data_IF_459714740600
#
_entry.id   IF_459714740600
#
_cell.length_a   1.000
_cell.length_b   1.000
_cell.length_c   1.000
_cell.angle_alpha   90.00
_cell.angle_beta   90.00
_cell.angle_gamma   90.00
#
_symmetry.space_group_name_H-M   'P 1'
#
loop_
_entity.id
_entity.type
_entity.pdbx_description
1 polymer ?
#
# COMPACT_ATOMS: atom_id res chain seq x y z
N UNK A 1 -26.31 14.99 -31.58
CA UNK A 1 -25.87 13.80 -31.14
C UNK A 1 -24.99 13.22 -29.95
N UNK A 2 -25.70 13.06 -28.65
CA UNK A 2 -25.83 12.96 -27.36
C UNK A 2 -24.23 11.82 -26.94
N UNK A 3 -23.39 12.83 -26.82
CA UNK A 3 -22.30 11.53 -25.74
C UNK A 3 -22.79 10.79 -24.20
N UNK A 4 -23.09 9.18 -24.38
CA UNK A 4 -23.33 8.72 -23.41
C UNK A 4 -21.84 8.22 -22.56
N UNK A 5 -22.19 9.15 -21.21
CA UNK A 5 -21.10 9.12 -20.72
C UNK A 5 -21.54 7.88 -19.81
N UNK A 6 -19.56 7.04 -20.43
CA UNK A 6 -19.45 5.86 -19.96
C UNK A 6 -18.94 5.45 -18.62
N UNK A 7 -19.57 6.56 -17.52
CA UNK A 7 -19.14 5.88 -16.02
C UNK A 7 -19.12 4.46 -15.76
N UNK A 8 -18.05 3.69 -15.82
CA UNK A 8 -18.10 2.49 -14.76
C UNK A 8 -18.77 2.49 -14.03
N UNK A 9 -19.61 0.84 -13.53
CA UNK A 9 -20.49 0.88 -12.47
C UNK A 9 -19.10 0.84 -11.27
N UNK A 10 -19.32 2.12 -10.55
CA UNK A 10 -18.37 2.41 -9.57
C UNK A 10 -18.67 1.09 -8.45
N UNK A 11 -17.70 0.34 -7.56
CA UNK A 11 -17.79 -0.56 -6.22
C UNK A 11 -18.99 0.27 -5.13
N UNK A 12 -19.19 1.60 -5.37
CA UNK A 12 -19.86 2.66 -4.75
C UNK A 12 -21.46 2.41 -3.77
N UNK A 13 -21.75 0.92 -4.61
CA UNK A 13 -22.90 0.84 -4.18
C UNK A 13 -23.36 -0.16 -2.82
N UNK A 14 -21.95 -1.06 -2.01
CA UNK A 14 -22.21 -1.68 -1.05
C UNK A 14 -22.78 -0.75 0.20
N UNK A 15 -23.87 -0.43 0.08
CA UNK A 15 -24.47 -0.07 1.51
C UNK A 15 -23.60 -0.67 2.88
N UNK A 16 -22.65 -0.13 3.47
CA UNK A 16 -21.91 -0.38 4.70
C UNK A 16 -23.25 -0.48 6.21
N UNK A 17 -23.28 -1.68 6.13
CA UNK A 17 -24.09 -2.07 6.96
C UNK A 17 -23.98 -1.90 8.48
N UNK A 18 -22.68 -2.06 8.41
CA UNK A 18 -22.38 -2.37 10.25
C UNK A 18 -20.84 -1.48 10.39
N UNK A 19 -20.82 -0.36 11.51
CA UNK A 19 -19.62 -0.03 12.06
C UNK A 19 -19.36 -0.66 13.37
N UNK A 20 -18.30 -0.50 13.73
CA UNK A 20 -18.02 -0.49 15.43
C UNK A 20 -18.44 0.54 15.88
N UNK A 21 -19.20 -0.30 17.30
CA UNK A 21 -19.88 0.39 18.29
C UNK A 21 -19.34 -0.26 19.50
N UNK A 22 -19.16 0.72 20.76
CA UNK A 22 -18.75 0.64 21.69
C UNK A 22 -19.68 -0.78 22.54
N UNK A 23 -18.92 -1.88 22.85
CA UNK A 23 -20.25 -2.68 23.34
C UNK A 23 -20.53 -2.23 24.94
N UNK A 24 -21.45 -2.03 25.00
CA UNK A 24 -22.52 -1.88 26.37
C UNK A 24 -22.62 -2.53 27.51
N UNK A 25 -22.56 -3.67 27.09
CA UNK A 25 -22.68 -4.34 28.38
C UNK A 25 -21.63 -5.37 28.59
N UNK A 26 -20.25 -4.72 28.63
CA UNK A 26 -19.55 -5.30 28.68
C UNK A 26 -18.26 -4.48 30.68
N UNK A 27 -18.60 -5.53 31.63
CA UNK A 27 -18.09 -4.84 32.68
C UNK A 27 -16.32 -5.60 32.87
N UNK A 28 -15.86 -5.15 33.79
CA UNK A 28 -14.65 -5.59 34.20
C UNK A 28 -14.94 -7.20 34.83
N UNK A 29 -13.85 -8.08 34.11
CA UNK A 29 -13.77 -9.28 34.55
C UNK A 29 -13.44 -10.07 35.72
N UNK A 30 -12.62 -9.25 36.59
CA UNK A 30 -12.44 -9.26 37.88
C UNK A 30 -13.45 -9.00 38.50
N UNK A 31 -14.33 -7.96 38.30
CA UNK A 31 -15.72 -8.37 38.84
C UNK A 31 -16.93 -9.00 39.02
N UNK A 32 -16.60 -9.51 37.98
CA UNK A 32 -17.23 -10.97 37.39
C UNK A 32 -16.88 -12.75 38.36
N UNK A 33 -15.89 -12.43 38.20
CA UNK A 33 -15.00 -13.35 39.25
C UNK A 33 -15.71 -13.08 40.28
N UNK A 34 -15.25 -12.24 41.09
CA UNK A 34 -15.14 -11.89 42.63
C UNK A 34 -16.63 -12.47 42.78
N UNK A 35 -18.18 -11.74 41.48
CA UNK A 35 -19.29 -12.28 42.22
C UNK A 35 -19.82 -13.86 42.09
N UNK A 36 -19.05 -14.56 40.94
CA UNK A 36 -18.98 -15.71 40.69
C UNK A 36 -18.51 -16.71 41.96
N UNK A 37 -17.72 -15.89 43.03
CA UNK A 37 -16.71 -16.38 43.92
C UNK A 37 -17.67 -16.40 45.45
N UNK A 38 -18.28 -14.99 45.57
CA UNK A 38 -19.08 -15.05 46.49
C UNK A 38 -20.35 -15.83 46.47
N UNK A 39 -20.90 -15.96 45.14
CA UNK A 39 -22.11 -16.94 44.70
C UNK A 39 -21.48 -18.17 45.63
N UNK A 40 -20.40 -18.81 45.17
CA UNK A 40 -20.28 -19.81 45.31
C UNK A 40 -19.90 -20.24 47.04
N UNK A 41 -19.15 -19.19 47.58
CA UNK A 41 -19.22 -19.52 48.91
C UNK A 41 -20.85 -19.87 49.53
N UNK A 42 -21.69 -18.72 49.17
CA UNK A 42 -22.61 -18.48 49.43
C UNK A 42 -23.87 -19.66 49.12
N UNK A 43 -23.55 -20.74 48.17
CA UNK A 43 -24.02 -21.72 47.96
C UNK A 43 -23.60 -22.81 48.63
N UNK A 44 -21.99 -22.67 49.33
CA UNK A 44 -21.63 -23.73 49.95
C UNK A 44 -21.93 -23.63 51.32
N UNK A 45 -22.74 -22.31 51.90
CA UNK A 45 -22.66 -21.67 53.25
C UNK A 45 -24.20 -22.14 53.42
N UNK A 46 -25.04 -21.69 52.11
CA UNK A 46 -26.52 -22.30 52.37
C UNK A 46 -27.04 -23.67 52.42
N UNK A 47 -25.65 -24.43 51.48
CA UNK A 47 -25.68 -26.01 51.65
C UNK A 47 -25.62 -26.93 52.85
N UNK A 48 -24.23 -25.93 53.53
CA UNK A 48 -23.74 -26.67 54.96
C UNK A 48 -25.06 -25.79 56.01
N UNK A 49 -26.08 -25.04 56.11
CA UNK A 49 -27.10 -24.24 57.03
C UNK A 49 -28.19 -25.42 56.68
N UNK A 50 -28.42 -26.01 54.97
CA UNK A 50 -29.58 -27.12 55.17
C UNK A 50 -29.40 -28.53 55.99
N UNK A 51 -28.06 -28.65 56.37
CA UNK A 51 -28.09 -30.36 57.00
C UNK A 51 -27.65 -29.79 58.49
N UNK A 52 -28.21 -28.90 58.83
CA UNK A 52 -28.52 -28.92 60.11
C UNK A 52 -29.09 -29.44 60.74
N UNK A 53 -28.15 -30.50 62.16
CA UNK A 53 -29.74 -31.51 62.58
C UNK A 53 -30.42 -31.08 64.00
N UNK A 54 -31.28 -30.92 63.97
CA UNK A 54 -32.54 -30.86 65.44
C UNK A 54 -32.36 -31.34 66.64
N UNK A 55 -32.60 -31.10 66.92
CA UNK A 55 -32.09 -31.45 68.69
C UNK A 55 -33.01 -32.70 68.97
N UNK A 56 -33.10 -33.55 68.24
CA UNK A 56 -33.18 -35.30 68.55
C UNK A 56 -32.68 -35.97 67.46
N UNK A 57 -31.26 -35.45 66.51
CA UNK A 57 -30.61 -36.29 65.56
C UNK A 57 -30.85 -36.19 64.03
N UNK A 58 -32.28 -36.08 64.25
CA UNK A 58 -32.73 -36.19 62.61
C UNK A 58 -32.40 -35.34 61.63
N UNK A 59 -31.84 -35.32 60.26
CA UNK A 59 -31.38 -34.73 59.50
C UNK A 59 -32.82 -33.85 58.85
N UNK A 60 -33.04 -32.63 58.79
CA UNK A 60 -34.62 -32.09 58.16
C UNK A 60 -33.74 -31.23 56.92
N UNK A 61 -34.06 -31.44 56.10
CA UNK A 61 -33.26 -31.03 54.31
C UNK A 61 -34.34 -30.17 54.64
N UNK A 62 -34.23 -28.85 54.28
CA UNK A 62 -35.42 -27.17 53.97
C UNK A 62 -35.12 -27.42 52.17
N UNK A 63 -36.44 -28.09 51.82
CA UNK A 63 -36.17 -27.68 50.37
C UNK A 63 -36.27 -26.32 49.69
N UNK A 64 -36.73 -25.32 50.22
CA UNK A 64 -36.43 -23.63 50.23
C UNK A 64 -35.27 -23.56 50.40
N UNK A 65 -34.17 -24.20 51.07
CA UNK A 65 -32.62 -24.08 51.24
C UNK A 65 -32.10 -24.59 50.20
N UNK A 66 -32.52 -25.64 49.74
CA UNK A 66 -31.61 -26.23 48.31
C UNK A 66 -32.05 -25.75 47.60
N UNK A 67 -32.96 -25.02 46.89
CA UNK A 67 -33.65 -24.08 45.87
C UNK A 67 -32.80 -23.18 45.86
N UNK A 68 -32.46 -22.15 46.70
CA UNK A 68 -31.84 -21.25 46.74
C UNK A 68 -30.21 -21.56 46.51
N UNK A 69 -29.94 -22.32 46.98
CA UNK A 69 -28.12 -23.10 46.71
C UNK A 69 -28.46 -23.20 44.96
N UNK A 70 -29.48 -24.13 44.59
CA UNK A 70 -29.65 -24.46 43.42
C UNK A 70 -29.04 -22.81 42.46
N UNK A 71 -30.42 -21.92 42.44
CA UNK A 71 -30.14 -20.63 42.47
C UNK A 71 -28.69 -19.30 42.16
N UNK A 72 -27.82 -19.95 43.42
CA UNK A 72 -26.77 -19.29 43.45
C UNK A 72 -25.79 -20.16 42.40
N UNK A 73 -25.64 -21.61 42.47
CA UNK A 73 -25.10 -22.35 41.88
C UNK A 73 -25.17 -22.07 40.35
N UNK A 74 -26.05 -22.04 39.57
CA UNK A 74 -26.42 -21.66 38.51
C UNK A 74 -25.85 -20.19 38.29
N UNK A 75 -26.03 -19.57 39.20
CA UNK A 75 -25.46 -17.84 38.82
C UNK A 75 -24.30 -17.90 38.98
N UNK A 76 -23.43 -18.69 39.74
CA UNK A 76 -21.93 -18.93 39.57
C UNK A 76 -21.37 -19.26 38.24
N UNK A 77 -22.24 -20.59 37.70
CA UNK A 77 -21.58 -21.13 36.66
C UNK A 77 -22.05 -20.10 35.58
N UNK A 78 -23.28 -19.11 35.46
CA UNK A 78 -23.83 -18.51 34.24
C UNK A 78 -22.34 -16.88 34.94
N UNK A 79 -22.14 -16.67 35.75
CA UNK A 79 -21.04 -15.67 36.01
C UNK A 79 -19.49 -16.22 35.31
N UNK A 80 -19.28 -17.28 35.47
CA UNK A 80 -18.12 -17.68 35.20
C UNK A 80 -18.00 -18.11 33.31
N UNK A 81 -19.25 -18.38 32.84
CA UNK A 81 -19.33 -18.62 31.95
C UNK A 81 -19.23 -17.31 31.09
N UNK A 82 -19.49 -16.23 31.38
CA UNK A 82 -19.29 -14.69 30.93
C UNK A 82 -18.14 -14.53 30.80
N UNK A 83 -16.82 -14.70 31.29
CA UNK A 83 -15.78 -14.20 31.17
C UNK A 83 -15.15 -14.60 30.51
N UNK A 84 -14.29 -13.83 29.36
CA UNK A 84 -13.42 -14.34 28.34
C UNK A 84 -11.89 -12.87 28.88
N UNK A 85 -11.04 -13.26 28.35
CA UNK A 85 -9.89 -12.77 27.94
C UNK A 85 -9.40 -12.30 26.57
N UNK A 86 -8.90 -11.07 26.51
CA UNK A 86 -8.66 -10.08 25.31
C UNK A 86 -6.92 -9.73 25.44
N UNK A 87 -6.23 -9.85 24.33
CA UNK A 87 -5.20 -9.33 24.25
C UNK A 87 -4.87 -7.79 24.15
N UNK A 88 -3.77 -7.52 23.53
CA UNK A 88 -3.34 -5.85 23.10
C UNK A 88 -3.35 -6.54 21.78
N UNK A 89 -3.80 -5.51 21.52
CA UNK A 89 -4.56 -5.39 19.90
C UNK A 89 -5.12 -6.58 19.31
N UNK A 90 -6.21 -7.09 20.14
CA UNK A 90 -7.16 -8.07 19.74
C UNK A 90 -8.74 -7.55 20.08
N UNK A 91 -10.04 -7.24 19.19
CA UNK A 91 -10.92 -6.87 19.74
C UNK A 91 -11.99 -8.28 19.54
N UNK A 92 -13.41 -8.12 20.77
CA UNK A 92 -14.59 -8.79 20.52
C UNK A 92 -15.38 -8.31 20.05
N UNK A 93 -15.73 -8.99 18.86
CA UNK A 93 -17.20 -9.00 17.97
C UNK A 93 -18.59 -9.06 18.80
N UNK A 94 -19.06 -8.78 19.58
CA UNK A 94 -20.06 -9.35 20.30
C UNK A 94 -21.54 -9.71 19.77
N UNK A 95 -21.96 -10.82 19.39
CA UNK A 95 -23.07 -11.01 18.75
C UNK A 95 -24.48 -11.53 19.57
N UNK A 96 -25.60 -10.85 19.61
CA UNK A 96 -26.51 -11.71 20.46
C UNK A 96 -27.55 -12.69 19.54
N UNK A 97 -27.83 -13.73 19.46
CA UNK A 97 -29.00 -14.53 18.60
C UNK A 97 -28.65 -14.11 17.22
N UNK A 98 -27.58 -13.64 16.50
CA UNK A 98 -27.56 -13.26 15.24
C UNK A 98 -27.19 -11.63 15.20
N UNK A 99 -27.63 -10.93 16.30
CA UNK A 99 -27.83 -9.24 16.18
C UNK A 99 -26.31 -9.13 16.57
N UNK A 100 -25.84 -8.23 16.08
CA UNK A 100 -24.37 -7.42 16.10
C UNK A 100 -25.08 -6.42 17.29
N UNK A 101 -24.13 -6.51 18.60
CA UNK A 101 -24.47 -5.54 19.87
C UNK A 101 -23.38 -4.65 19.95
N UNK A 102 -22.14 -4.96 19.86
CA UNK A 102 -20.99 -3.96 19.94
C UNK A 102 -20.04 -4.35 19.70
N UNK A 103 -18.67 -3.94 19.56
CA UNK A 103 -17.05 -4.43 19.68
C UNK A 103 -16.36 -3.71 20.68
N UNK A 104 -15.76 -4.98 21.93
CA UNK A 104 -15.26 -4.49 23.06
C UNK A 104 -13.53 -4.38 22.17
N UNK A 105 -12.82 -3.72 22.87
CA UNK A 105 -11.11 -3.46 22.21
C UNK A 105 -10.13 -3.43 23.60
N UNK A 106 -10.94 -2.94 25.20
CA UNK A 106 -10.07 -3.10 25.82
C UNK A 106 -9.39 -4.45 26.75
N UNK A 107 -8.07 -4.46 26.49
CA UNK A 107 -7.20 -5.24 27.12
C UNK A 107 -7.46 -5.88 28.42
N UNK A 108 -8.00 -7.35 28.19
CA UNK A 108 -7.83 -7.62 29.53
C UNK A 108 -8.72 -9.00 30.19
N UNK A 109 -8.61 -9.11 31.24
CA UNK A 109 -10.24 -9.78 31.91
C UNK A 109 -11.48 -9.21 31.53
N UNK A 110 -12.16 -9.70 30.95
CA UNK A 110 -13.70 -9.01 30.68
C UNK A 110 -14.77 -9.86 30.54
N UNK A 111 -16.18 -9.24 30.75
CA UNK A 111 -17.11 -10.41 31.44
C UNK A 111 -18.16 -9.78 30.59
N UNK A 112 -19.09 -10.30 30.15
CA UNK A 112 -20.14 -9.97 29.04
C UNK A 112 -21.30 -10.59 29.42
N UNK A 113 -22.43 -10.55 28.80
CA UNK A 113 -23.70 -11.65 29.35
C UNK A 113 -23.34 -13.25 28.48
N UNK A 114 -23.91 -14.09 29.45
CA UNK A 114 -23.24 -15.07 28.65
C UNK A 114 -23.95 -15.87 27.73
N UNK A 115 -24.60 -15.50 26.93
CA UNK A 115 -25.40 -15.72 26.15
C UNK A 115 -24.88 -14.85 24.53
N UNK A 116 -23.80 -14.36 24.82
CA UNK A 116 -23.22 -13.42 23.82
C UNK A 116 -22.15 -14.36 22.80
N UNK A 117 -22.63 -14.74 21.50
CA UNK A 117 -21.28 -15.43 21.07
C UNK A 117 -19.81 -14.06 20.70
N UNK A 118 -18.70 -14.62 20.64
CA UNK A 118 -18.22 -13.82 20.76
C UNK A 118 -16.96 -14.23 19.67
N UNK A 119 -16.41 -13.38 18.61
CA UNK A 119 -15.96 -13.25 17.91
C UNK A 119 -14.39 -12.80 17.86
N UNK A 120 -13.45 -12.96 17.60
CA UNK A 120 -12.11 -12.54 17.86
C UNK A 120 -11.44 -12.06 16.99
N UNK A 121 -10.90 -10.90 16.61
CA UNK A 121 -10.32 -10.05 15.43
C UNK A 121 -8.95 -9.72 15.92
N UNK A 122 -7.87 -9.71 15.59
CA UNK A 122 -6.91 -9.12 15.61
C UNK A 122 -6.47 -8.43 14.97
N UNK A 123 -5.67 -7.19 15.48
CA UNK A 123 -5.92 -5.67 14.54
C UNK A 123 -4.81 -5.80 14.80
N UNK A 124 -3.45 -6.81 14.91
CA UNK A 124 -2.01 -6.68 15.03
C UNK A 124 -1.71 -6.36 13.31
N UNK A 125 -0.58 -5.26 13.49
CA UNK A 125 -0.56 -4.96 11.86
C UNK A 125 -0.08 -6.78 11.05
N UNK A 126 -0.18 -6.84 10.11
CA UNK A 126 0.21 -8.23 8.89
C UNK A 126 1.03 -7.74 7.66
N UNK A 127 1.32 -8.18 6.91
CA UNK A 127 1.88 -7.71 5.32
C UNK A 127 1.52 -8.66 4.28
N UNK A 128 1.13 -8.65 3.41
CA UNK A 128 0.42 -9.24 2.51
C UNK A 128 2.10 -9.29 1.39
N UNK A 129 2.83 -9.90 0.56
CA UNK A 129 3.33 -10.21 -0.30
C UNK A 129 2.80 -10.36 -1.77
N UNK A 130 2.08 -9.19 -2.80
CA UNK A 130 1.55 -9.87 -3.70
C UNK A 130 2.90 -10.40 -5.13
N UNK A 131 3.29 -11.64 -5.29
CA UNK A 131 3.96 -11.98 -6.34
C UNK A 131 4.34 -11.27 -7.14
N UNK A 132 4.95 -11.82 -8.09
CA UNK A 132 5.03 -11.35 -9.18
C UNK A 132 4.23 -11.12 -10.51
N UNK A 133 3.27 -10.41 -10.86
CA UNK A 133 2.16 -10.28 -11.60
C UNK A 133 2.88 -9.43 -12.98
N UNK A 134 2.32 -10.30 -14.15
CA UNK A 134 2.42 -9.76 -15.38
C UNK A 134 1.06 -9.05 -15.93
N UNK A 135 1.69 -7.58 -15.86
CA UNK A 135 0.52 -6.82 -16.59
C UNK A 135 1.37 -5.86 -17.92
N UNK A 136 0.20 -5.51 -18.53
CA UNK A 136 0.71 -3.80 -19.54
C UNK A 136 0.82 -2.59 -18.98
N UNK A 137 1.70 -2.15 -19.39
CA UNK A 137 2.02 -0.84 -18.77
C UNK A 137 0.92 0.51 -19.74
N UNK A 138 0.78 1.24 -19.72
CA UNK A 138 0.30 1.79 -20.50
C UNK A 138 0.24 2.30 -21.81
N UNK A 139 1.71 1.99 -22.13
CA UNK A 139 2.20 1.71 -23.44
C UNK A 139 1.73 0.50 -24.31
N UNK A 140 1.39 -0.27 -23.46
CA UNK A 140 0.75 -2.10 -23.70
C UNK A 140 1.82 -2.89 -23.56
N UNK A 141 3.63 -2.50 -23.22
CA UNK A 141 4.59 -3.67 -22.90
C UNK A 141 3.95 -4.30 -21.45
N UNK A 142 4.75 -5.57 -21.67
CA UNK A 142 4.45 -6.47 -20.74
C UNK A 142 5.30 -6.16 -19.57
N UNK A 143 5.30 -6.09 -18.61
CA UNK A 143 6.06 -5.82 -17.01
C UNK A 143 5.64 -6.97 -16.69
N UNK A 144 6.83 -7.08 -15.10
CA UNK A 144 6.31 -7.97 -14.23
C UNK A 144 6.64 -6.94 -13.01
N UNK A 145 5.19 -6.76 -11.84
CA UNK A 145 5.20 -5.96 -10.76
C UNK A 145 4.93 -6.80 -9.54
N UNK A 146 5.65 -6.54 -8.27
CA UNK A 146 5.07 -7.43 -7.01
C UNK A 146 5.30 -6.08 -6.12
N UNK A 147 4.22 -6.01 -5.13
CA UNK A 147 4.59 -5.18 -4.19
C UNK A 147 4.18 -5.87 -2.82
N UNK A 148 4.49 -5.45 -1.48
CA UNK A 148 4.01 -5.56 -0.52
C UNK A 148 2.94 -4.27 0.12
N UNK A 149 2.16 -5.34 0.97
CA UNK A 149 1.18 -4.23 1.55
C UNK A 149 1.32 -4.61 2.87
N UNK A 150 1.33 -3.45 3.86
CA UNK A 150 1.16 -3.53 5.25
C UNK A 150 -0.57 -3.08 5.73
N UNK A 151 -0.73 -4.03 6.30
CA UNK A 151 -2.65 -3.60 6.50
C UNK A 151 -2.39 -4.28 8.05
N UNK A 152 -3.90 -3.80 8.39
CA UNK A 152 -4.38 -3.85 10.04
C UNK A 152 -6.03 -4.04 9.76
N UNK A 153 -6.89 -4.57 10.52
CA UNK A 153 -8.10 -4.67 11.04
C UNK A 153 -8.18 -3.12 11.66
N UNK A 154 -9.03 -2.53 10.98
CA UNK A 154 -9.12 -1.15 11.77
C UNK A 154 -10.72 -0.91 12.37
N UNK A 155 -11.85 -2.29 11.41
CA UNK A 155 -12.98 -1.75 11.94
C UNK A 155 -13.12 -3.40 11.85
N UNK A 156 -13.76 -3.87 13.05
CA UNK A 156 -13.38 -5.38 13.42
C UNK A 156 -14.66 -6.11 13.13
N UNK A 157 -15.86 -5.08 13.23
CA UNK A 157 -17.49 -5.36 12.50
C UNK A 157 -17.45 -5.25 11.28
N UNK A 158 -16.88 -4.39 10.58
CA UNK A 158 -16.92 -4.59 8.96
C UNK A 158 -16.27 -6.07 8.63
N UNK A 159 -14.92 -6.28 9.21
CA UNK A 159 -14.00 -7.57 8.81
C UNK A 159 -14.85 -8.62 8.69
N UNK A 160 -15.93 -8.84 9.84
CA UNK A 160 -16.46 -10.11 10.23
C UNK A 160 -17.51 -10.42 9.13
N UNK A 161 -18.30 -9.09 9.09
CA UNK A 161 -19.83 -9.37 8.62
C UNK A 161 -20.12 -8.66 7.14
N UNK A 162 -19.07 -8.28 6.90
CA UNK A 162 -18.89 -7.84 5.58
C UNK A 162 -18.76 -8.78 4.30
N UNK A 163 -16.92 -9.57 4.97
CA UNK A 163 -16.31 -9.97 3.89
C UNK A 163 -16.49 -11.65 4.39
N UNK A 164 -15.78 -12.80 4.20
CA UNK A 164 -15.83 -13.83 5.13
C UNK A 164 -14.54 -14.05 4.79
N UNK A 165 -13.68 -13.47 3.95
CA UNK A 165 -12.01 -13.82 4.18
C UNK A 165 -11.51 -12.41 3.99
N UNK A 166 -11.45 -11.66 4.94
CA UNK A 166 -10.32 -10.12 4.86
C UNK A 166 -8.80 -10.25 4.43
N UNK A 167 -8.28 -11.72 4.49
CA UNK A 167 -7.25 -11.55 4.18
C UNK A 167 -6.79 -11.74 2.82
N UNK A 168 -7.75 -12.68 2.21
CA UNK A 168 -7.67 -13.45 0.68
C UNK A 168 -8.10 -12.11 0.05
N UNK A 169 -9.15 -11.23 0.35
CA UNK A 169 -9.74 -10.07 -0.11
C UNK A 169 -8.85 -9.01 0.01
N UNK A 170 -8.03 -8.75 0.98
CA UNK A 170 -6.43 -7.68 0.95
C UNK A 170 -6.12 -8.00 -0.31
N UNK A 171 -5.45 -9.71 -0.82
CA UNK A 171 -4.61 -9.76 -1.59
C UNK A 171 -5.14 -9.41 -3.07
N UNK A 172 -6.77 -10.18 -3.62
CA UNK A 172 -6.74 -9.82 -4.60
C UNK A 172 -7.31 -8.44 -4.95
N UNK A 173 -8.03 -7.45 -3.87
CA UNK A 173 -7.34 -5.79 -4.09
C UNK A 173 -6.23 -5.35 -4.44
N UNK A 174 -5.17 -5.87 -3.70
CA UNK A 174 -3.73 -5.62 -4.14
C UNK A 174 -3.64 -5.93 -5.59
N UNK A 175 -3.61 -6.77 -5.89
CA UNK A 175 -3.34 -7.56 -7.47
C UNK A 175 -4.47 -6.74 -8.52
N UNK A 176 -5.78 -6.33 -7.81
CA UNK A 176 -6.24 -5.85 -9.07
C UNK A 176 -5.76 -4.23 -8.84
N UNK A 177 -5.45 -3.64 -7.66
CA UNK A 177 -4.81 -2.38 -7.86
C UNK A 177 -3.84 -2.28 -8.67
N UNK A 178 -2.47 -2.76 -8.38
CA UNK A 178 -1.29 -3.05 -8.77
C UNK A 178 -1.60 -3.20 -10.63
N UNK A 179 -2.37 -4.01 -11.26
CA UNK A 179 -3.08 -4.11 -12.47
C UNK A 179 -3.57 -2.97 -12.94
N UNK A 180 -4.30 -2.01 -12.52
CA UNK A 180 -4.64 -1.12 -12.72
C UNK A 180 -3.84 0.16 -12.61
N UNK A 181 -3.08 0.47 -11.49
CA UNK A 181 -1.60 1.78 -11.34
C UNK A 181 -0.93 1.68 -13.00
N UNK A 182 -0.40 -0.03 -13.21
CA UNK A 182 0.22 -0.16 -14.14
C UNK A 182 -0.22 0.32 -15.34
N UNK A 183 -1.23 -0.22 -15.87
CA UNK A 183 -1.97 0.39 -17.08
C UNK A 183 -2.19 1.58 -17.07
N UNK A 184 -1.97 2.70 -15.93
CA UNK A 184 -1.84 4.20 -15.96
C UNK A 184 -0.79 4.93 -16.12
N UNK A 185 0.38 4.38 -15.75
CA UNK A 185 1.64 4.96 -15.52
C UNK A 185 2.65 3.72 -16.94
N UNK A 186 3.54 4.93 -17.52
CA UNK A 186 4.59 3.86 -17.98
C UNK A 186 5.85 3.17 -17.77
N UNK A 187 6.22 2.57 -17.93
CA UNK A 187 7.12 1.89 -16.88
C UNK A 187 8.45 2.62 -17.04
N UNK A 188 9.12 3.45 -18.31
CA UNK A 188 10.02 4.47 -18.15
C UNK A 188 9.23 5.66 -19.45
N UNK A 189 10.54 6.82 -18.83
CA UNK A 189 9.56 8.04 -19.50
C UNK A 189 10.21 8.32 -20.37
N UNK A 190 11.06 7.65 -21.04
CA UNK A 190 11.51 8.25 -22.93
C UNK A 190 10.83 7.20 -23.58
N UNK A 191 9.76 6.73 -22.87
CA UNK A 191 8.71 5.77 -24.39
C UNK A 191 8.04 6.66 -24.24
N UNK A 192 7.41 7.52 -22.98
CA UNK A 192 6.09 8.05 -23.16
C UNK A 192 6.56 8.75 -24.32
N UNK A 193 7.70 9.77 -24.04
CA UNK A 193 8.14 10.97 -25.19
C UNK A 193 7.85 10.45 -26.41
N UNK A 194 8.80 9.32 -26.77
CA UNK A 194 8.77 8.49 -27.90
C UNK A 194 7.42 8.24 -29.05
N UNK A 195 6.50 8.50 -27.82
CA UNK A 195 4.91 7.75 -28.49
C UNK A 195 4.30 8.92 -28.96
N UNK A 196 4.44 10.13 -28.02
CA UNK A 196 3.89 11.51 -28.60
C UNK A 196 4.44 12.08 -29.88
N UNK A 197 3.29 11.83 -30.80
CA UNK A 197 3.93 12.10 -32.33
C UNK A 197 4.48 13.34 -32.63
N UNK A 198 5.00 13.71 -33.71
CA UNK A 198 5.83 14.60 -34.01
C UNK A 198 5.04 16.08 -33.88
N UNK A 199 3.66 15.96 -33.76
CA UNK A 199 2.85 17.01 -33.91
C UNK A 199 2.79 18.54 -32.22
N UNK A 200 2.54 17.31 -31.38
CA UNK A 200 3.14 17.84 -29.92
C UNK A 200 4.49 18.38 -29.49
N UNK A 201 5.20 19.42 -30.20
CA UNK A 201 6.43 20.11 -29.57
C UNK A 201 6.20 20.31 -28.33
N UNK A 202 5.90 19.69 -27.11
CA UNK A 202 5.85 19.70 -25.86
C UNK A 202 7.07 19.71 -25.26
N UNK A 203 7.10 20.86 -24.79
CA UNK A 203 9.26 20.92 -24.57
C UNK A 203 9.11 19.40 -23.41
N UNK A 204 9.96 18.78 -23.61
CA UNK A 204 10.71 17.71 -22.60
C UNK A 204 10.40 18.04 -20.98
N UNK A 205 10.99 18.86 -20.55
CA UNK A 205 10.82 19.75 -19.36
C UNK A 205 8.66 19.96 -18.88
N UNK A 206 8.08 19.93 -19.84
CA UNK A 206 6.16 19.54 -19.86
C UNK A 206 5.86 18.24 -19.61
N UNK A 207 6.40 17.75 -20.84
CA UNK A 207 5.70 16.42 -20.68
C UNK A 207 6.30 15.78 -19.00
N UNK A 208 7.69 15.58 -18.89
CA UNK A 208 8.19 15.17 -17.71
C UNK A 208 7.35 15.30 -16.29
N UNK A 209 7.23 16.70 -16.53
CA UNK A 209 5.92 17.51 -15.08
C UNK A 209 4.22 16.86 -14.98
N UNK A 210 4.22 15.72 -16.17
CA UNK A 210 2.59 15.27 -16.09
C UNK A 210 2.65 13.82 -16.19
N UNK A 211 3.76 13.04 -16.89
CA UNK A 211 3.73 11.91 -16.96
C UNK A 211 4.61 11.03 -15.80
N UNK A 212 3.61 10.36 -14.81
CA UNK A 212 4.49 9.89 -13.46
C UNK A 212 5.43 8.61 -14.42
N UNK A 213 6.45 7.78 -14.56
CA UNK A 213 6.80 6.72 -14.57
C UNK A 213 6.77 5.73 -13.56
N UNK A 214 6.74 4.51 -14.16
CA UNK A 214 6.56 2.97 -12.80
C UNK A 214 8.17 3.20 -12.07
N UNK A 215 8.61 3.06 -13.04
CA UNK A 215 10.52 3.56 -12.38
C UNK A 215 11.20 4.82 -12.02
N UNK A 216 10.94 5.91 -12.65
CA UNK A 216 11.36 7.05 -11.72
C UNK A 216 10.59 7.61 -10.86
N UNK A 217 9.54 8.08 -10.75
CA UNK A 217 8.59 8.07 -9.81
C UNK A 217 8.07 7.16 -8.28
N UNK A 218 8.69 5.99 -8.66
CA UNK A 218 8.16 4.97 -7.47
C UNK A 218 7.28 5.64 -6.29
N UNK A 219 8.05 6.47 -5.31
CA UNK A 219 7.42 7.11 -4.20
C UNK A 219 6.08 7.92 -4.36
N UNK A 220 5.61 8.56 -5.87
CA UNK A 220 4.26 9.02 -5.89
C UNK A 220 3.46 7.54 -6.49
N UNK A 221 3.99 6.70 -7.69
CA UNK A 221 3.24 5.63 -7.50
C UNK A 221 2.88 5.15 -6.51
N UNK A 222 3.63 4.96 -5.77
CA UNK A 222 3.23 4.26 -4.57
C UNK A 222 2.56 4.91 -3.36
N UNK A 223 2.26 6.11 -3.31
CA UNK A 223 1.15 7.10 -2.67
C UNK A 223 -0.21 6.80 -3.71
N UNK A 224 0.29 6.77 -4.78
CA UNK A 224 -1.22 6.87 -5.76
C UNK A 224 -1.78 5.05 -5.34
N UNK A 225 -0.92 4.02 -5.21
CA UNK A 225 -1.43 2.65 -4.51
C UNK A 225 -2.09 2.94 -3.34
N UNK A 226 -1.38 3.66 -2.30
CA UNK A 226 -2.03 3.20 -1.31
C UNK A 226 -3.16 4.71 -0.95
N UNK A 227 -3.41 5.05 -1.40
CA UNK A 227 -5.04 5.84 -1.49
C UNK A 227 -5.68 4.76 -2.46
N UNK A 228 -5.53 4.28 -2.79
CA UNK A 228 -6.59 3.34 -3.77
C UNK A 228 -6.71 2.38 -3.26
N UNK A 229 -5.44 1.52 -2.61
CA UNK A 229 -5.89 0.60 -1.51
C UNK A 229 -7.13 0.72 -0.45
N UNK A 230 -6.70 2.11 0.13
CA UNK A 230 -7.53 2.46 1.14
C UNK A 230 -9.27 2.52 0.88
N UNK A 231 -9.36 3.25 -0.24
CA UNK A 231 -10.50 3.68 -1.00
C UNK A 231 -11.32 1.84 -0.94
N UNK A 232 -10.42 0.94 -1.58
CA UNK A 232 -10.67 -0.55 -1.70
C UNK A 232 -11.00 -1.16 -0.76
N UNK A 233 -10.27 -1.20 -0.02
CA UNK A 233 -10.46 -1.98 0.96
C UNK A 233 -11.22 -1.19 2.64
N UNK A 234 -11.61 -0.33 2.63
CA UNK A 234 -12.22 0.55 3.41
C UNK A 234 -13.94 -0.27 3.74
N UNK A 235 -14.39 -0.84 2.70
CA UNK A 235 -15.48 -1.69 2.78
C UNK A 235 -15.33 -2.74 3.71
N UNK A 236 -14.07 -3.91 3.79
CA UNK A 236 -13.52 -4.80 4.50
C UNK A 236 -13.09 -4.10 6.23
N UNK A 237 -12.96 -2.72 6.32
CA UNK A 237 -13.07 -2.55 8.07
C UNK A 237 -11.14 -2.39 7.89
N UNK A 238 -10.76 -2.67 6.84
CA UNK A 238 -8.86 -2.71 6.35
C UNK A 238 -8.82 -1.24 6.36
N UNK A 239 -7.49 -0.66 6.66
CA UNK A 239 -6.48 0.34 6.70
C UNK A 239 -5.14 -0.23 6.11
N UNK A 240 -4.82 0.51 5.46
CA UNK A 240 -3.46 0.35 4.71
C UNK A 240 -2.24 1.32 5.67
N UNK A 241 -1.10 0.83 6.43
CA UNK A 241 -0.13 1.51 6.92
C UNK A 241 0.76 2.09 6.10
N UNK A 242 1.15 1.16 4.89
CA UNK A 242 2.30 1.20 3.79
C UNK A 242 2.30 0.18 2.99
N UNK A 243 2.81 0.65 1.67
CA UNK A 243 2.85 -0.29 0.37
C UNK A 243 4.25 -0.09 -0.41
N UNK A 244 4.39 -0.53 -0.59
CA UNK A 244 5.98 0.28 -1.50
C UNK A 244 6.26 -1.45 -3.21
N UNK A 245 6.17 -1.19 -3.45
CA UNK A 245 6.81 -1.85 -5.04
C UNK A 245 7.58 -2.51 -4.60
N UNK A 246 7.49 -3.61 -4.83
CA UNK A 246 9.04 -4.93 -4.15
C UNK A 246 10.01 -5.43 -5.28
N UNK A 247 9.38 -5.48 -6.84
CA UNK A 247 9.55 -5.79 -7.66
C UNK A 247 9.10 -4.93 -9.11
N UNK A 248 9.70 -4.59 -10.14
CA UNK A 248 9.54 -3.84 -11.38
C UNK A 248 10.71 -3.89 -12.39
N UNK A 249 10.40 -4.74 -13.57
CA UNK A 249 10.79 -5.33 -14.51
C UNK A 249 10.14 -5.45 -16.08
N UNK A 250 10.91 -5.02 -17.04
CA UNK A 250 10.08 -6.18 -17.66
C UNK A 250 10.14 -7.34 -17.94
N UNK A 251 8.96 -7.86 -18.95
CA UNK A 251 8.79 -9.22 -18.57
C UNK A 251 9.87 -9.82 -19.51
N UNK A 252 10.29 -10.90 -19.24
CA UNK A 252 11.87 -11.52 -19.88
C UNK A 252 11.70 -11.86 -21.64
N UNK A 253 10.59 -12.08 -22.06
CA UNK A 253 10.02 -11.92 -23.69
C UNK A 253 10.98 -11.06 -24.29
N UNK A 254 10.43 -9.15 -23.63
CA UNK A 254 10.79 -8.09 -24.36
C UNK A 254 12.10 -7.44 -23.59
N UNK A 255 12.46 -7.89 -22.11
CA UNK A 255 13.80 -7.59 -21.70
C UNK A 255 14.72 -7.18 -22.65
N UNK A 256 15.17 -8.06 -23.21
CA UNK A 256 16.67 -8.01 -24.30
C UNK A 256 16.37 -6.72 -24.90
N UNK A 257 15.35 -6.90 -25.42
CA UNK A 257 14.96 -5.68 -27.16
C UNK A 257 14.89 -4.52 -26.02
N UNK A 258 13.92 -4.14 -25.43
CA UNK A 258 13.98 -2.92 -24.09
C UNK A 258 15.22 -2.75 -24.06
N UNK A 259 16.29 -3.30 -23.41
CA UNK A 259 17.43 -2.93 -23.01
C UNK A 259 18.40 -2.59 -24.32
N UNK A 260 18.39 -3.02 -25.55
CA UNK A 260 19.22 -2.37 -26.43
C UNK A 260 18.26 -1.36 -26.82
N UNK A 261 16.97 -1.08 -27.01
CA UNK A 261 16.53 0.26 -27.14
C UNK A 261 16.82 1.55 -26.37
N UNK A 262 16.80 0.90 -24.68
CA UNK A 262 17.81 2.06 -23.77
C UNK A 262 18.98 2.26 -24.06
N UNK A 263 19.92 1.62 -24.69
CA UNK A 263 21.32 1.56 -24.88
C UNK A 263 21.23 2.75 -25.87
N UNK A 264 20.98 2.36 -27.20
CA UNK A 264 20.48 2.95 -28.28
C UNK A 264 20.24 4.53 -28.01
N UNK A 265 18.93 4.76 -27.28
CA UNK A 265 18.70 6.26 -26.53
C UNK A 265 19.48 6.77 -26.22
N UNK A 266 19.91 6.14 -24.67
CA UNK A 266 21.60 7.04 -23.93
C UNK A 266 22.34 7.19 -25.52
N UNK A 267 23.12 5.90 -25.85
CA UNK A 267 24.01 6.51 -27.27
C UNK A 267 23.49 7.97 -27.60
N UNK A 268 22.90 7.99 -28.15
CA UNK A 268 21.67 8.82 -29.18
C UNK A 268 22.10 10.84 -28.16
N UNK A 269 21.76 10.39 -26.81
CA UNK A 269 21.86 11.75 -25.84
C UNK A 269 22.98 11.92 -25.24
N UNK A 270 23.98 10.87 -25.36
CA UNK A 270 24.92 11.19 -25.08
C UNK A 270 25.94 12.02 -26.06
N UNK A 271 25.75 11.39 -27.49
CA UNK A 271 26.32 12.61 -28.82
C UNK A 271 25.67 13.56 -28.69
N UNK A 272 24.48 13.85 -28.44
CA UNK A 272 23.66 15.37 -28.56
C UNK A 272 24.42 16.07 -27.49
N UNK A 273 24.44 15.43 -26.14
CA UNK A 273 24.99 16.33 -25.25
C UNK A 273 26.46 16.92 -25.60
N UNK A 274 27.65 15.94 -26.37
CA UNK A 274 28.84 16.20 -26.47
C UNK A 274 28.87 17.21 -27.73
N UNK A 275 28.02 17.21 -29.15
CA UNK A 275 27.93 17.93 -29.86
C UNK A 275 27.59 19.28 -29.39
N UNK A 276 26.08 19.31 -28.00
CA UNK A 276 25.85 21.00 -27.75
C UNK A 276 26.81 21.51 -26.80
N UNK A 277 27.79 20.91 -26.00
CA UNK A 277 29.01 21.14 -25.68
C UNK A 277 30.53 21.22 -26.44
N UNK A 278 30.55 20.94 -27.47
CA UNK A 278 31.25 21.02 -28.38
C UNK A 278 31.46 22.28 -28.97
N UNK A 279 30.02 23.14 -29.75
CA UNK A 279 29.27 23.93 -30.15
C UNK A 279 29.39 25.07 -29.13
N UNK A 280 28.96 25.03 -27.67
CA UNK A 280 29.53 26.19 -26.47
C UNK A 280 31.20 26.24 -26.78
N UNK A 281 31.85 25.27 -26.42
CA UNK A 281 33.09 25.11 -26.52
C UNK A 281 34.11 26.29 -27.37
N UNK A 282 33.31 25.88 -29.18
CA UNK A 282 33.71 26.81 -29.56
C UNK A 282 33.00 27.93 -30.20
N UNK A 283 31.77 28.45 -29.08
CA UNK A 283 31.42 30.06 -29.35
C UNK A 283 32.14 30.49 -28.41
N UNK A 284 32.90 30.08 -27.48
CA UNK A 284 33.49 30.45 -26.44
C UNK A 284 35.01 30.91 -26.79
N UNK A 285 34.97 29.95 -27.42
CA UNK A 285 36.92 30.38 -28.09
C UNK A 285 36.92 31.10 -29.50
N UNK A 286 35.79 31.02 -30.21
CA UNK A 286 35.51 32.36 -31.33
C UNK A 286 35.49 33.65 -30.07
N UNK A 287 34.78 33.55 -28.69
CA UNK A 287 34.37 35.02 -28.23
C UNK A 287 35.73 35.71 -27.95
N UNK A 288 36.62 34.80 -27.14
CA UNK A 288 37.78 35.05 -26.05
C UNK A 288 38.86 35.25 -27.60
N UNK A 289 38.63 35.14 -28.53
CA UNK A 289 39.55 35.30 -29.60
C UNK A 289 39.44 36.67 -30.27
N UNK A 290 38.14 37.22 -30.29
CA UNK A 290 37.71 38.47 -30.99
C UNK A 290 38.20 39.73 -29.64
N UNK A 291 38.03 38.94 -28.12
CA UNK A 291 38.54 40.10 -27.45
C UNK A 291 40.01 40.15 -27.15
N UNK A 292 40.75 39.35 -26.93
CA UNK A 292 42.41 39.28 -26.90
C UNK A 292 42.91 39.62 -27.56
N UNK A 293 42.61 38.97 -29.15
CA UNK A 293 43.42 39.70 -30.41
C UNK A 293 42.54 40.45 -30.90
N UNK A 294 43.32 41.86 -31.98
CA UNK A 294 42.86 42.51 -32.59
C UNK A 294 42.58 42.14 -34.23
N UNK A 295 42.49 40.24 -33.84
CA UNK A 295 42.06 39.76 -35.43
C UNK A 295 41.03 39.64 -35.81
N UNK A 296 40.69 41.05 -36.96
CA UNK A 296 39.12 40.49 -37.53
C UNK A 296 39.47 39.11 -38.63
N UNK A 297 38.96 37.82 -37.89
CA UNK A 297 38.71 37.54 -38.92
C UNK A 297 37.78 37.25 -39.79
N UNK A 298 37.97 36.87 -41.24
CA UNK A 298 37.43 37.08 -42.20
C UNK A 298 36.52 35.81 -42.20
N UNK A 299 34.71 35.70 -42.66
CA UNK A 299 33.72 35.01 -42.60
C UNK A 299 34.24 33.89 -42.92
N UNK A 300 34.98 33.58 -43.77
CA UNK A 300 35.38 32.30 -44.50
C UNK A 300 36.46 31.22 -44.00
N UNK A 301 37.49 32.33 -43.07
CA UNK A 301 38.76 31.26 -42.11
C UNK A 301 37.61 30.75 -40.86
N UNK A 302 36.45 31.91 -40.29
CA UNK A 302 35.83 31.55 -39.04
C UNK A 302 34.98 30.19 -39.15
N UNK A 303 34.66 30.31 -40.45
CA UNK A 303 33.93 29.18 -40.91
C UNK A 303 34.50 26.99 -41.14
N UNK A 304 35.99 27.39 -41.24
CA UNK A 304 36.82 27.18 -41.76
C UNK A 304 37.14 26.22 -40.34
N UNK A 305 37.67 27.25 -39.15
CA UNK A 305 38.09 26.72 -37.78
C UNK A 305 37.14 26.48 -37.04
N UNK A 306 35.74 26.58 -37.04
CA UNK A 306 34.65 26.02 -37.11
C UNK A 306 34.08 24.54 -37.39
N UNK A 307 34.41 24.75 -38.21
CA UNK A 307 34.30 23.12 -38.81
C UNK A 307 35.70 22.37 -38.30
N UNK A 308 36.64 23.02 -38.29
CA UNK A 308 38.12 21.99 -37.80
C UNK A 308 37.55 21.42 -36.56
N UNK A 309 37.22 22.79 -35.36
CA UNK A 309 37.13 21.97 -34.15
C UNK A 309 36.25 21.44 -34.18
N UNK A 310 34.74 21.50 -34.64
CA UNK A 310 33.82 20.52 -34.54
C UNK A 310 34.29 19.34 -34.51
N UNK A 311 34.91 19.10 -35.99
CA UNK A 311 35.61 17.56 -36.44
C UNK A 311 36.12 17.08 -35.12
N UNK A 312 37.03 17.81 -34.53
CA UNK A 312 37.95 17.53 -33.73
C UNK A 312 36.97 16.90 -32.06
N UNK A 313 36.68 17.52 -31.92
CA UNK A 313 36.03 18.12 -30.70
C UNK A 313 34.14 16.55 -30.71
N UNK A 314 33.97 16.12 -32.00
CA UNK A 314 32.77 15.48 -31.92
C UNK A 314 33.55 14.30 -32.20
N UNK A 315 34.40 13.91 -32.91
CA UNK A 315 35.05 12.81 -33.30
C UNK A 315 35.52 11.50 -32.33
N UNK A 316 35.24 10.99 -32.04
CA UNK A 316 35.16 9.18 -31.75
C UNK A 316 36.46 8.56 -31.25
N UNK A 317 37.67 9.09 -31.98
CA UNK A 317 38.84 8.82 -32.34
C UNK A 317 39.63 9.89 -32.05
N UNK A 318 40.80 9.74 -31.23
CA UNK A 318 41.44 10.67 -31.04
C UNK A 318 42.27 11.52 -32.39
N UNK A 319 42.16 12.90 -32.95
CA UNK A 319 43.02 13.22 -33.95
C UNK A 319 44.03 13.48 -33.98
N UNK A 320 44.71 12.48 -35.33
CA UNK A 320 46.29 13.11 -35.32
C UNK A 320 46.03 14.08 -35.89
N UNK A 321 46.75 15.10 -35.47
CA UNK A 321 47.23 16.64 -36.36
C UNK A 321 47.70 16.04 -37.56
N UNK A 322 47.64 16.30 -38.80
CA UNK A 322 48.38 16.26 -39.97
C UNK A 322 48.63 17.59 -40.30
N UNK A 323 49.71 18.45 -39.61
CA UNK A 323 50.21 19.44 -39.72
C UNK A 323 50.70 19.69 -41.65
N UNK A 324 50.29 20.26 -42.29
CA UNK A 324 50.91 20.40 -43.36
C UNK A 324 51.32 21.90 -43.47
N UNK A 325 52.67 21.51 -43.37
CA UNK A 325 53.85 22.49 -43.25
C UNK A 325 53.84 22.76 -44.93
N UNK A 326 52.53 23.23 -45.91
CA UNK A 326 52.64 23.78 -47.24
C UNK A 326 54.19 25.04 -47.46
N UNK A 327 54.58 24.33 -48.27
CA UNK A 327 55.79 25.10 -48.89
C UNK A 327 55.17 26.73 -49.16
N UNK A 328 55.64 27.42 -48.41
CA UNK A 328 55.71 28.66 -48.52
C UNK A 328 56.66 28.84 -49.79
N UNK A 329 56.70 28.93 -50.80
CA UNK A 329 57.15 29.93 -51.70
C UNK A 329 57.28 28.91 -52.94
N UNK A 330 56.59 29.77 -54.19
CA UNK A 330 57.11 29.97 -55.30
C UNK A 330 56.72 31.19 -55.70
#
# INVERSE_FOLDING_TARGET
MTMQDHSSPGLSTIKVRVDDRPARLVGSGYVALLIALVLLVLTCWITYGAFSRDGHGDLQVSSWSLLGALLCLVGAILSGWSIYSLQPNESAVLTLFGAYVGTDSAPGLRATVPFFKIARVSQRVRYHECGKLKVNDLIGNPIEIGAVVVWRVENSAKAIFQIDDYADFVGAQTESALRHIAGRHPYDFDEAVTHAGPEEVVSHDQVAARTLSLRESGDQVTNELVVELKERLAVAGVTIDEAWINHLAYAPEIAPVMLRRQQASAVIAARKLVVAGAVDIVREALEKLKEQTDIDLDPERKAAMVSNLLVVLVSDKDATPVVNTGTLYA
#
